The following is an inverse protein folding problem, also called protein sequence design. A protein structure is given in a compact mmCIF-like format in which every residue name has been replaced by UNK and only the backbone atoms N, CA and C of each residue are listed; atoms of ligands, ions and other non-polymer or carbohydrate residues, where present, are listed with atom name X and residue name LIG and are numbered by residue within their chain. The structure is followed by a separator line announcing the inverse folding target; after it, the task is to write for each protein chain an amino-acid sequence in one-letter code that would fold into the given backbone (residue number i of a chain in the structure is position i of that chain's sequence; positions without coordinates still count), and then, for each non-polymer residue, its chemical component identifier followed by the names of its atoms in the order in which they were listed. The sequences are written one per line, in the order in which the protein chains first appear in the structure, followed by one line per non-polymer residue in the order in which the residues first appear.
data_IF_799187226825
#
_entry.id   IF_799187226825
#
_cell.length_a   1.000
_cell.length_b   1.000
_cell.length_c   1.000
_cell.angle_alpha   90.00
_cell.angle_beta   90.00
_cell.angle_gamma   90.00
#
_symmetry.space_group_name_H-M   'P 1'
#
loop_
_entity.id
_entity.type
_entity.pdbx_description
1 polymer ?
#
# COMPACT_ATOMS: atom_id res chain seq x y z
N UNK A 1 23.75 -2.47 25.93
CA UNK A 1 24.24 -3.29 25.22
C UNK A 1 23.67 -2.94 23.46
N UNK A 2 24.55 -2.96 22.84
CA UNK A 2 24.29 -2.53 20.77
C UNK A 2 23.55 -3.38 20.42
N UNK A 3 22.71 -3.25 20.18
CA UNK A 3 21.78 -3.96 19.10
C UNK A 3 22.70 -3.84 17.83
N UNK A 4 23.04 -5.02 17.42
CA UNK A 4 24.10 -5.34 16.58
C UNK A 4 22.84 -5.49 15.27
N UNK A 5 21.95 -4.62 14.80
CA UNK A 5 20.97 -4.93 13.69
C UNK A 5 21.35 -5.94 12.62
N UNK A 6 20.98 -7.46 12.43
CA UNK A 6 21.41 -8.44 11.12
C UNK A 6 21.75 -7.50 10.37
N UNK A 7 22.98 -8.21 9.80
CA UNK A 7 23.18 -7.53 8.47
C UNK A 7 22.35 -7.35 7.28
N UNK A 8 21.65 -6.01 6.96
CA UNK A 8 20.46 -6.10 6.30
C UNK A 8 20.25 -6.53 5.09
N UNK A 9 20.03 -7.49 4.17
CA UNK A 9 20.12 -8.29 2.95
C UNK A 9 19.04 -6.82 1.97
N UNK A 10 20.29 -6.13 1.63
CA UNK A 10 18.88 -5.18 0.79
C UNK A 10 17.82 -6.01 -0.17
N UNK A 11 16.75 -5.42 -0.48
CA UNK A 11 15.78 -5.73 -0.71
C UNK A 11 16.18 -5.32 -2.56
N UNK A 12 16.01 -6.55 -3.15
CA UNK A 12 16.56 -6.33 -4.58
C UNK A 12 15.54 -5.72 -5.84
N UNK A 13 14.56 -5.64 -5.08
CA UNK A 13 13.34 -4.25 -5.47
C UNK A 13 14.33 -2.91 -5.71
N UNK A 14 15.01 -2.51 -4.70
CA UNK A 14 15.23 -1.64 -4.65
C UNK A 14 16.51 -0.96 -6.60
N UNK A 15 17.04 -2.01 -6.50
CA UNK A 15 17.72 -2.09 -7.78
C UNK A 15 16.62 -2.68 -9.17
N UNK A 16 15.20 -3.15 -8.95
CA UNK A 16 14.82 -4.16 -9.79
C UNK A 16 14.32 -3.19 -10.98
N UNK A 17 14.58 -3.71 -12.03
CA UNK A 17 13.80 -2.72 -13.31
C UNK A 17 12.58 -3.23 -13.68
N UNK A 18 11.91 -2.04 -13.56
CA UNK A 18 10.17 -2.16 -14.22
C UNK A 18 9.63 -3.16 -14.19
N UNK A 19 9.82 -4.05 -15.30
CA UNK A 19 9.78 -5.29 -16.09
C UNK A 19 9.69 -6.46 -14.79
N UNK A 20 10.64 -6.37 -13.64
CA UNK A 20 11.25 -7.87 -12.79
C UNK A 20 9.69 -7.02 -11.77
N UNK A 21 9.60 -5.60 -11.56
CA UNK A 21 8.29 -5.39 -10.35
C UNK A 21 7.15 -5.70 -10.70
N UNK A 22 6.70 -5.92 -12.01
CA UNK A 22 5.33 -6.31 -12.60
C UNK A 22 5.39 -7.64 -12.48
N UNK A 23 6.04 -8.39 -13.11
CA UNK A 23 6.23 -9.81 -12.63
C UNK A 23 6.65 -10.61 -11.68
N UNK A 24 7.01 -9.99 -10.35
CA UNK A 24 7.43 -9.96 -9.29
C UNK A 24 8.79 -11.15 -9.36
N UNK A 25 9.50 -10.83 -10.16
CA UNK A 25 10.62 -11.94 -10.84
C UNK A 25 11.68 -12.08 -9.49
N UNK A 26 11.64 -10.88 -8.47
CA UNK A 26 12.77 -10.42 -7.92
C UNK A 26 12.44 -11.39 -7.08
N UNK A 27 11.57 -12.23 -6.52
CA UNK A 27 11.02 -12.85 -5.68
C UNK A 27 11.51 -14.64 -5.54
N UNK A 28 11.53 -14.76 -7.01
CA UNK A 28 12.28 -16.06 -7.37
C UNK A 28 13.45 -16.84 -6.50
N UNK A 29 14.29 -16.01 -6.23
CA UNK A 29 15.40 -16.75 -5.47
C UNK A 29 15.01 -16.65 -4.01
N UNK A 30 14.07 -16.16 -3.36
CA UNK A 30 13.14 -16.50 -1.86
C UNK A 30 13.16 -17.84 -2.15
N UNK A 31 11.86 -18.04 -2.85
CA UNK A 31 11.07 -19.20 -3.03
C UNK A 31 12.09 -20.26 -3.35
N UNK A 32 13.33 -20.34 -4.08
CA UNK A 32 14.48 -21.20 -4.65
C UNK A 32 15.26 -21.82 -3.23
N UNK A 33 15.23 -20.83 -1.90
CA UNK A 33 15.41 -20.99 -0.66
C UNK A 33 14.26 -21.73 -0.15
N UNK A 34 13.16 -21.40 0.02
CA UNK A 34 12.41 -22.16 0.74
C UNK A 34 11.71 -23.30 0.01
N UNK A 35 11.90 -23.94 -1.01
CA UNK A 35 11.55 -24.92 -1.43
C UNK A 35 12.91 -25.86 -1.36
N UNK A 36 14.71 -25.75 -0.87
CA UNK A 36 15.89 -26.40 -0.51
C UNK A 36 15.45 -26.58 1.03
N UNK A 37 15.02 -25.51 2.01
CA UNK A 37 15.21 -25.31 3.36
C UNK A 37 14.06 -24.39 4.34
N UNK A 38 13.69 -25.02 4.98
CA UNK A 38 12.68 -24.05 5.53
C UNK A 38 13.41 -22.25 5.98
N UNK A 39 12.63 -21.56 5.74
CA UNK A 39 13.09 -20.50 5.44
C UNK A 39 13.68 -19.60 6.94
N UNK A 40 14.22 -18.99 7.35
CA UNK A 40 14.75 -18.21 8.41
C UNK A 40 14.61 -16.70 8.37
N UNK A 41 14.41 -16.05 9.79
CA UNK A 41 14.20 -14.34 9.76
C UNK A 41 15.39 -13.57 9.17
N UNK A 42 16.54 -14.72 8.76
CA UNK A 42 17.72 -13.43 8.48
C UNK A 42 17.65 -14.17 6.88
N UNK A 43 16.72 -14.51 6.78
CA UNK A 43 16.73 -15.05 4.84
C UNK A 43 15.74 -13.97 4.41
N UNK A 44 14.98 -13.04 5.30
CA UNK A 44 14.41 -11.99 4.92
C UNK A 44 14.76 -11.15 4.19
N UNK A 45 14.19 -10.72 2.95
CA UNK A 45 14.86 -8.86 2.71
C UNK A 45 14.19 -7.83 3.59
N UNK A 46 14.57 -6.85 4.06
CA UNK A 46 14.53 -5.82 4.68
C UNK A 46 13.55 -5.17 4.07
N UNK A 47 12.28 -4.75 4.82
CA UNK A 47 11.13 -3.52 4.37
C UNK A 47 11.28 -3.09 3.55
N UNK A 48 11.10 -2.56 2.59
CA UNK A 48 11.33 -1.00 1.36
C UNK A 48 11.59 0.15 2.24
N UNK A 49 12.10 0.77 1.92
CA UNK A 49 12.11 2.53 2.70
C UNK A 49 10.55 2.81 2.15
N UNK A 50 10.12 2.24 1.01
CA UNK A 50 8.64 2.97 0.63
C UNK A 50 7.57 2.38 1.46
N UNK A 51 7.60 1.21 2.39
CA UNK A 51 6.87 -0.02 2.71
C UNK A 51 7.15 0.43 4.48
N UNK A 52 8.03 1.47 5.25
CA UNK A 52 8.07 1.70 6.41
C UNK A 52 7.22 2.53 6.66
N UNK A 53 6.75 1.94 7.83
CA UNK A 53 5.85 2.42 8.59
C UNK A 53 5.68 4.51 9.11
N UNK A 54 7.20 4.17 9.42
CA UNK A 54 8.15 5.56 10.00
C UNK A 54 7.44 7.04 8.75
N UNK A 55 7.56 6.12 7.13
CA UNK A 55 6.98 7.77 6.24
C UNK A 55 5.76 7.73 6.84
N UNK A 56 4.65 6.77 6.79
CA UNK A 56 3.32 7.11 7.10
C UNK A 56 3.40 7.36 8.80
N UNK A 57 4.02 7.26 9.39
CA UNK A 57 3.88 8.03 10.87
C UNK A 57 4.43 9.54 10.86
N UNK A 58 5.52 9.63 9.73
CA UNK A 58 5.59 11.62 9.75
C UNK A 58 4.77 12.31 9.02
N UNK A 59 4.26 11.53 7.90
CA UNK A 59 3.55 12.04 7.18
C UNK A 59 1.79 12.22 8.40
N UNK A 60 1.51 11.33 8.45
CA UNK A 60 0.30 11.41 9.71
C UNK A 60 0.80 12.57 10.63
N UNK A 61 1.88 12.52 11.59
CA UNK A 61 2.54 13.48 12.08
C UNK A 61 2.06 14.59 11.83
N UNK A 62 2.67 15.56 11.00
CA UNK A 62 2.44 16.25 9.95
C UNK A 62 1.62 17.32 9.81
N UNK A 63 0.41 16.33 9.32
CA UNK A 63 -0.69 16.72 9.50
C UNK A 63 -1.73 16.81 10.66
N UNK A 64 -1.61 16.15 11.93
CA UNK A 64 -2.13 16.18 12.90
C UNK A 64 -1.34 17.42 13.52
N UNK A 65 0.25 17.51 13.39
CA UNK A 65 0.13 19.42 13.74
C UNK A 65 -0.38 20.13 13.67
N UNK A 66 -0.63 20.34 12.17
CA UNK A 66 -1.36 21.07 11.49
C UNK A 66 -2.70 21.71 12.15
N UNK A 67 -3.64 20.44 12.35
CA UNK A 67 -4.85 20.12 13.20
C UNK A 67 -4.94 20.89 13.99
N UNK A 68 -3.79 20.10 15.14
CA UNK A 68 -3.61 20.58 16.43
C UNK A 68 -3.52 22.39 15.95
N UNK A 69 -2.63 22.95 15.57
CA UNK A 69 -2.39 24.37 15.73
C UNK A 69 -3.48 25.46 15.11
N UNK A 70 -4.77 24.62 14.22
CA UNK A 70 -5.43 25.28 13.44
C UNK A 70 -6.77 25.37 14.70
N UNK A 71 -6.99 24.11 15.55
CA UNK A 71 -8.21 23.66 16.56
C UNK A 71 -7.72 24.66 17.92
N UNK A 72 -6.44 25.00 17.86
CA UNK A 72 -6.02 26.19 19.23
C UNK A 72 -6.48 27.53 18.46
N UNK A 73 -5.97 27.77 17.00
CA UNK A 73 -6.83 29.52 16.74
C UNK A 73 -8.36 29.43 16.68
N UNK A 74 -8.85 28.71 16.30
CA UNK A 74 -10.18 28.38 16.17
C UNK A 74 -11.28 27.88 17.82
N UNK A 75 -10.53 27.92 18.63
CA UNK A 75 -10.86 27.07 20.04
C UNK A 75 -11.75 25.93 20.05
N UNK A 76 -11.18 25.23 19.03
CA UNK A 76 -12.30 23.78 18.95
C UNK A 76 -11.10 22.73 19.25
N UNK A 77 -11.81 21.17 19.83
CA UNK A 77 -10.45 20.09 20.30
C UNK A 77 -10.62 19.59 19.05
N UNK A 78 -9.31 19.63 18.69
CA UNK A 78 -8.92 18.82 17.41
C UNK A 78 -8.87 17.60 17.57
N UNK A 79 -9.48 16.84 16.18
CA UNK A 79 -9.84 15.42 15.73
C UNK A 79 -8.55 14.50 15.44
N UNK A 80 -8.29 13.80 15.41
CA UNK A 80 -7.55 12.89 15.44
C UNK A 80 -7.85 12.06 13.66
N UNK A 81 -9.74 11.09 14.04
CA UNK A 81 -9.95 11.33 12.45
C UNK A 81 -10.07 12.37 11.29
N UNK A 82 -10.41 14.01 11.54
CA UNK A 82 -10.32 14.18 10.87
C UNK A 82 -8.89 14.23 9.83
N UNK A 83 -7.50 14.36 10.46
CA UNK A 83 -6.43 14.00 10.31
C UNK A 83 -5.91 13.18 9.42
N UNK A 84 -6.63 11.85 9.92
CA UNK A 84 -6.29 10.20 9.45
C UNK A 84 -7.11 10.52 7.87
N UNK A 85 -8.51 11.59 7.56
CA UNK A 85 -9.25 11.22 6.51
C UNK A 85 -8.79 11.96 6.01
N UNK A 86 -8.17 13.49 6.10
CA UNK A 86 -7.46 13.97 5.29
C UNK A 86 -6.13 13.67 4.77
N UNK A 87 -5.05 12.70 5.62
CA UNK A 87 -3.85 12.12 4.86
C UNK A 87 -4.26 11.01 3.56
N UNK A 88 -5.47 10.57 4.01
CA UNK A 88 -5.91 8.74 3.43
C UNK A 88 -6.68 9.21 2.28
N UNK A 89 -7.54 9.91 2.25
CA UNK A 89 -8.89 9.99 1.60
C UNK A 89 -8.41 9.96 0.14
N UNK A 90 -7.47 10.82 -0.57
CA UNK A 90 -6.71 10.51 -2.14
C UNK A 90 -6.17 9.41 -2.15
N UNK A 91 -5.92 8.50 -1.57
CA UNK A 91 -5.33 7.20 -1.71
C UNK A 91 -6.42 6.39 -1.91
N UNK A 92 -6.96 6.41 -1.24
CA UNK A 92 -8.89 5.68 -0.91
C UNK A 92 -9.74 6.06 -2.12
N UNK A 93 -9.62 7.34 -2.67
CA UNK A 93 -10.55 7.63 -3.56
C UNK A 93 -10.19 6.81 -4.86
N UNK A 94 -8.58 6.89 -5.23
CA UNK A 94 -8.33 6.23 -6.60
C UNK A 94 -8.49 5.06 -6.73
N UNK A 95 -8.19 3.57 -5.32
CA UNK A 95 -8.51 2.73 -5.08
C UNK A 95 -10.24 2.45 -5.32
N UNK A 96 -10.72 3.56 -4.89
CA UNK A 96 -12.63 3.55 -4.77
C UNK A 96 -12.59 3.31 -6.27
N UNK A 97 -12.19 4.78 -7.23
CA UNK A 97 -12.85 4.65 -8.48
C UNK A 97 -11.42 3.37 -9.28
N UNK A 98 -10.86 2.57 -8.95
CA UNK A 98 -10.66 1.41 -9.44
C UNK A 98 -11.51 0.22 -9.55
N UNK A 99 -12.05 0.37 -8.10
CA UNK A 99 -12.88 -1.05 -7.86
C UNK A 99 -14.44 -0.51 -8.62
N UNK A 100 -14.67 0.37 -8.65
CA UNK A 100 -16.04 1.54 -9.44
C UNK A 100 -15.75 0.85 -10.75
N UNK A 101 -15.20 0.86 -11.65
CA UNK A 101 -14.83 0.55 -12.99
C UNK A 101 -14.66 -0.59 -13.12
N UNK A 102 -14.20 -1.51 -12.45
CA UNK A 102 -13.90 -3.12 -12.63
C UNK A 102 -15.57 -3.81 -12.19
N UNK A 103 -15.97 -3.55 -11.12
CA UNK A 103 -17.44 -3.77 -10.86
C UNK A 103 -18.50 -3.23 -12.42
N UNK A 104 -18.42 -2.12 -12.81
CA UNK A 104 -19.18 -1.22 -14.10
C UNK A 104 -19.17 -2.11 -15.21
N UNK A 105 -17.92 -3.00 -15.78
CA UNK A 105 -17.53 -3.24 -16.81
C UNK A 105 -18.57 -4.60 -16.37
N UNK A 106 -18.45 -5.15 -15.66
CA UNK A 106 -19.45 -6.57 -15.40
C UNK A 106 -20.74 -6.46 -15.40
N UNK A 107 -21.05 -5.19 -14.77
CA UNK A 107 -22.84 -4.98 -14.55
C UNK A 107 -23.24 -4.58 -16.07
N UNK A 108 -22.21 -4.00 -17.03
CA UNK A 108 -22.41 -3.68 -18.37
C UNK A 108 -22.72 -4.77 -19.11
N UNK A 109 -21.48 -5.76 -19.10
CA UNK A 109 -21.70 -7.47 -19.95
C UNK A 109 -22.86 -7.73 -19.58
N UNK A 110 -23.16 -8.43 -18.25
CA UNK A 110 -24.76 -8.52 -17.93
C UNK A 110 -25.72 -8.24 -18.45
N UNK A 111 -26.02 -6.53 -18.71
CA UNK A 111 -26.99 -6.08 -19.61
C UNK A 111 -27.11 -5.91 -20.50
N UNK A 112 -25.76 -6.12 -21.46
CA UNK A 112 -25.84 -6.68 -23.00
C UNK A 112 -26.10 -8.03 -23.33
N UNK A 113 -25.80 -8.71 -22.14
CA UNK A 113 -26.26 -10.49 -22.24
C UNK A 113 -28.22 -10.31 -22.50
N UNK A 114 -28.04 -9.32 -21.07
CA UNK A 114 -29.89 -9.77 -21.43
C UNK A 114 -30.89 -9.57 -22.08
N UNK A 115 -30.01 -8.09 -22.63
CA UNK A 115 -30.54 -7.14 -23.61
C UNK A 115 -31.02 -8.01 -24.90
N UNK A 116 -29.76 -8.87 -25.26
CA UNK A 116 -29.67 -10.09 -26.57
C UNK A 116 -30.77 -11.22 -26.30
N UNK A 117 -30.51 -11.55 -25.51
CA UNK A 117 -31.65 -12.78 -25.07
C UNK A 117 -33.05 -12.58 -25.11
N UNK A 118 -33.51 -10.88 -24.32
CA UNK A 118 -34.29 -10.88 -24.65
C UNK A 118 -35.21 -9.43 -25.96
N UNK A 119 -34.15 -9.88 -26.82
CA UNK A 119 -34.56 -9.59 -28.39
C UNK A 119 -33.81 -10.48 -29.52
N UNK A 120 -34.21 -11.99 -28.88
CA UNK A 120 -34.16 -13.11 -29.57
C UNK A 120 -35.39 -13.79 -30.02
#
# INVERSE_FOLDING_TARGET
MLAVSPEVKTNPLQKANFCSRLFVWWLNPLFKIGHKRKLEPDDMYSVLPEDRSQRLGEELQGHWDQEVKRAQKDAQEPSLIKAIIKCYWKSYLIWGMFTFLEEAEEWLLVAKILWAESNH
#
